data_IF_848008606732
#
_entry.id   IF_848008606732
#
_cell.length_a   1.000
_cell.length_b   1.000
_cell.length_c   1.000
_cell.angle_alpha   90.00
_cell.angle_beta   90.00
_cell.angle_gamma   90.00
#
_symmetry.space_group_name_H-M   'P 1'
#
loop_
_entity.id
_entity.type
_entity.pdbx_description
1 polymer ?
#
# COMPACT_ATOMS: atom_id res chain seq x y z
N UNK A 1 -2.41 -2.51 3.51
CA UNK A 1 -1.62 -1.60 3.88
C UNK A 1 -2.09 -1.12 4.54
N UNK A 2 -3.55 -0.39 4.40
CA UNK A 2 -3.91 0.69 5.56
C UNK A 2 -3.60 0.68 7.06
N UNK A 3 -3.74 -0.34 7.78
CA UNK A 3 -3.43 -1.25 9.08
C UNK A 3 -2.04 -1.36 9.43
N UNK A 4 -1.49 -2.04 8.74
CA UNK A 4 -0.19 -1.80 9.09
C UNK A 4 1.19 -0.80 9.16
N UNK A 5 0.22 -0.20 8.26
CA UNK A 5 0.75 1.47 8.21
C UNK A 5 -0.10 2.53 9.42
N UNK A 6 -0.96 2.25 9.68
CA UNK A 6 -1.61 3.58 10.57
C UNK A 6 -1.74 2.71 12.37
N UNK A 7 -1.45 1.82 12.43
CA UNK A 7 -1.06 0.80 13.47
C UNK A 7 0.02 0.90 14.24
N UNK A 8 0.89 0.84 13.16
CA UNK A 8 2.52 0.98 13.67
C UNK A 8 2.60 -0.47 14.54
N UNK A 9 2.18 -1.63 13.91
CA UNK A 9 2.57 -2.85 14.77
C UNK A 9 4.11 -3.55 15.34
N UNK A 10 5.04 -2.45 14.81
CA UNK A 10 6.60 -3.07 14.83
C UNK A 10 7.08 -1.94 15.08
N UNK A 11 8.50 -2.17 15.63
CA UNK A 11 9.52 -1.05 16.14
C UNK A 11 9.65 -0.06 15.17
N UNK A 12 10.07 -0.43 14.02
CA UNK A 12 10.28 0.16 12.87
C UNK A 12 9.79 -0.82 11.89
N UNK A 13 9.73 -0.29 10.27
CA UNK A 13 9.41 -0.64 9.01
C UNK A 13 8.14 -0.80 8.99
N UNK A 14 7.09 -0.38 9.44
CA UNK A 14 5.58 -0.82 9.07
C UNK A 14 5.48 -0.20 7.44
N UNK A 15 5.93 0.94 7.10
CA UNK A 15 5.38 1.37 5.20
C UNK A 15 6.27 0.39 4.52
N UNK A 16 7.52 -0.24 4.89
CA UNK A 16 8.17 -1.12 3.61
C UNK A 16 7.32 -2.70 3.71
N UNK A 17 7.36 -3.06 5.38
CA UNK A 17 6.06 -4.60 5.67
C UNK A 17 4.91 -4.07 5.03
N UNK A 18 3.91 -3.42 5.06
CA UNK A 18 3.21 -2.97 4.46
C UNK A 18 2.85 -2.95 3.39
N UNK A 19 3.99 -2.13 2.07
CA UNK A 19 4.18 -2.16 1.30
C UNK A 19 4.71 -3.87 0.37
N UNK A 20 5.58 -4.36 1.28
CA UNK A 20 6.01 -5.82 0.24
C UNK A 20 4.61 -6.97 0.83
N UNK A 21 3.56 -6.64 2.05
CA UNK A 21 2.36 -7.75 2.30
C UNK A 21 1.63 -7.03 0.83
N UNK A 22 1.69 -6.24 0.99
CA UNK A 22 0.84 -5.80 -0.86
C UNK A 22 1.08 -6.47 -2.08
N UNK A 23 2.61 -6.32 -2.82
CA UNK A 23 3.44 -6.84 -3.29
C UNK A 23 3.05 -8.61 -3.53
N UNK A 24 3.74 -9.38 -2.09
CA UNK A 24 3.22 -10.50 -2.39
C UNK A 24 2.12 -10.88 -2.22
N UNK A 25 0.84 -10.28 -1.86
CA UNK A 25 -0.64 -9.95 -2.25
C UNK A 25 -1.03 -10.73 -3.49
N UNK A 26 -0.51 -9.71 -4.59
CA UNK A 26 -0.37 -9.65 -5.67
C UNK A 26 -0.09 -10.71 -6.45
N UNK A 27 1.31 -11.56 -6.00
CA UNK A 27 1.87 -12.25 -6.58
C UNK A 27 1.17 -13.57 -6.68
N UNK A 28 0.45 -13.23 -5.33
CA UNK A 28 -0.04 -14.86 -4.63
C UNK A 28 -1.86 -15.05 -5.79
N UNK A 29 -2.07 -13.87 -6.16
CA UNK A 29 -2.81 -14.07 -6.77
C UNK A 29 -3.45 -13.91 -8.78
N UNK A 30 -1.58 -14.38 -9.41
CA UNK A 30 -1.01 -13.87 -10.41
C UNK A 30 -0.89 -12.49 -11.03
N UNK A 31 -0.71 -11.25 -9.89
CA UNK A 31 -0.88 -9.87 -10.47
C UNK A 31 1.03 -9.67 -10.24
N UNK A 32 1.39 -9.23 -10.90
CA UNK A 32 2.39 -8.14 -10.81
C UNK A 32 1.73 -6.82 -9.92
N UNK A 33 2.37 -6.08 -9.06
CA UNK A 33 1.91 -4.57 -8.24
C UNK A 33 3.34 -3.85 -8.99
N UNK A 34 3.38 -2.83 -9.85
CA UNK A 34 3.89 -1.71 -10.29
C UNK A 34 3.86 -0.84 -9.81
N UNK A 35 4.57 -0.11 -8.67
CA UNK A 35 4.03 0.90 -8.71
C UNK A 35 5.36 2.22 -8.47
N UNK A 36 5.22 3.24 -8.68
CA UNK A 36 6.11 4.52 -8.47
C UNK A 36 6.21 5.54 -7.58
N UNK A 37 6.95 6.49 -7.09
CA UNK A 37 7.39 7.14 -6.18
C UNK A 37 5.94 7.70 -5.33
N UNK A 38 4.64 7.81 -6.19
CA UNK A 38 3.44 8.34 -5.77
C UNK A 38 3.11 7.42 -4.51
N UNK A 39 3.39 6.15 -4.33
CA UNK A 39 3.49 5.08 -3.12
C UNK A 39 4.14 5.43 -1.97
N UNK A 40 4.85 6.99 -1.82
CA UNK A 40 5.75 6.59 -1.06
C UNK A 40 5.13 8.00 -0.30
N UNK A 41 4.22 8.85 -1.15
CA UNK A 41 2.94 9.85 -0.47
C UNK A 41 1.95 9.17 0.12
N UNK A 42 1.24 8.07 -0.20
CA UNK A 42 0.41 7.12 0.03
C UNK A 42 0.15 6.27 1.44
N UNK A 43 1.34 5.70 1.43
CA UNK A 43 2.37 5.37 2.65
C UNK A 43 2.45 6.52 3.79
N UNK A 44 2.89 7.60 3.30
CA UNK A 44 3.26 8.41 4.27
C UNK A 44 1.55 9.56 4.97
N UNK A 45 0.82 9.56 4.16
CA UNK A 45 -0.95 9.59 4.91
C UNK A 45 -1.44 8.83 5.53
N UNK A 46 -1.19 7.71 5.37
CA UNK A 46 -1.87 6.50 5.35
C UNK A 46 -0.80 6.65 7.59
N UNK A 47 0.21 6.81 7.49
CA UNK A 47 0.82 6.81 8.99
C UNK A 47 0.42 8.25 9.85
N UNK A 48 0.30 9.43 8.66
CA UNK A 48 0.17 10.64 9.44
C UNK A 48 -1.62 10.98 9.77
N UNK A 49 -2.71 10.52 8.91
CA UNK A 49 -3.44 11.04 8.83
C UNK A 49 -4.79 10.12 7.91
N UNK A 50 -4.72 8.51 8.48
CA UNK A 50 -4.98 7.50 7.79
C UNK A 50 -6.33 7.90 7.45
N UNK A 51 -7.69 8.35 7.83
CA UNK A 51 -8.68 9.06 7.81
C UNK A 51 -8.61 9.82 7.01
N UNK A 52 -7.98 10.83 6.42
CA UNK A 52 -7.72 11.59 5.45
C UNK A 52 -7.84 11.17 4.26
N UNK A 53 -7.49 9.87 3.72
CA UNK A 53 -7.31 9.11 3.00
C UNK A 53 -8.53 8.76 2.41
N UNK A 54 -9.05 8.96 1.63
CA UNK A 54 -9.84 8.77 0.10
C UNK A 54 -9.21 7.48 0.02
N UNK A 55 -10.21 6.46 0.83
CA UNK A 55 -10.19 4.74 -0.04
C UNK A 55 -10.40 4.60 -1.39
N UNK A 56 -11.18 5.37 -1.84
CA UNK A 56 -11.82 4.88 -3.64
C UNK A 56 -10.80 5.26 -4.33
N UNK A 57 -10.09 6.14 -3.95
CA UNK A 57 -9.34 6.99 -4.61
C UNK A 57 -7.57 5.71 -4.50
N UNK A 58 -7.47 5.28 -3.54
CA UNK A 58 -6.71 4.47 -2.99
C UNK A 58 -6.54 3.26 -4.08
N UNK A 59 -7.99 2.47 -3.99
CA UNK A 59 -8.22 1.50 -4.62
C UNK A 59 -8.46 1.38 -6.39
N UNK A 60 -8.37 2.63 -6.84
CA UNK A 60 -8.25 3.15 -7.69
C UNK A 60 -6.60 3.17 -8.55
N UNK A 61 -6.19 3.94 -7.70
CA UNK A 61 -4.63 3.84 -7.54
C UNK A 61 -4.15 2.65 -7.68
N UNK A 62 -4.41 1.56 -6.87
CA UNK A 62 -3.90 0.05 -6.65
C UNK A 62 -4.32 -1.12 -7.68
N UNK A 63 -5.68 -0.43 -8.31
CA UNK A 63 -5.55 -1.10 -9.56
C UNK A 63 -5.46 -0.92 -11.04
N UNK A 64 -4.96 0.33 -10.77
CA UNK A 64 -3.72 0.94 -11.79
C UNK A 64 -2.36 0.47 -11.85
N UNK A 65 -1.88 0.02 -10.64
CA UNK A 65 -0.57 -0.69 -10.50
C UNK A 65 -0.73 -1.98 -10.57
N UNK A 66 -2.28 -2.90 -10.86
CA UNK A 66 -1.46 -3.94 -11.08
C UNK A 66 -1.51 -4.31 -12.49
N UNK A 67 -1.11 -5.78 -12.88
CA UNK A 67 -0.62 -6.22 -14.42
C UNK A 67 -0.93 -7.92 -14.11
N UNK A 68 -1.03 -8.46 -14.89
CA UNK A 68 -1.73 -9.78 -14.87
C UNK A 68 -0.67 -9.87 -15.24
N UNK A 69 0.22 -11.14 -14.55
CA UNK A 69 0.79 -12.04 -15.20
C UNK A 69 0.73 -13.39 -16.42
#
# INVERSE_FOLDING_TARGET
MRLLVSDHPFVDGNKRTALRTVVVFYILNRYTFEYGDEIRALLHRFATGETTVDVDTAVIYFRACARRN
#
